data_IF_089181336094
#
_entry.id   IF_089181336094
#
_cell.length_a   1.000
_cell.length_b   1.000
_cell.length_c   1.000
_cell.angle_alpha   90.00
_cell.angle_beta   90.00
_cell.angle_gamma   90.00
#
_symmetry.space_group_name_H-M   'P 1'
#
loop_
_entity.id
_entity.type
_entity.pdbx_description
1 polymer ?
#
# COMPACT_ATOMS: atom_id res chain seq x y z
N UNK A 1 35.85 28.54 -7.39
CA UNK A 1 37.03 29.45 -8.18
C UNK A 1 37.40 29.09 -9.48
N UNK A 2 37.52 30.12 -10.32
CA UNK A 2 38.06 30.08 -11.35
C UNK A 2 39.32 30.95 -11.73
N UNK A 3 39.87 30.81 -13.00
CA UNK A 3 41.00 31.60 -13.41
C UNK A 3 40.78 32.20 -14.85
N UNK A 4 40.84 33.53 -15.40
CA UNK A 4 40.54 34.05 -16.80
C UNK A 4 41.97 33.29 -17.45
N UNK A 5 43.31 32.74 -17.18
CA UNK A 5 43.89 32.54 -18.07
C UNK A 5 45.13 33.78 -18.24
N UNK A 6 46.40 33.45 -18.16
CA UNK A 6 47.21 34.49 -19.05
C UNK A 6 47.46 34.83 -20.19
N UNK A 7 47.67 35.93 -20.44
CA UNK A 7 47.91 36.10 -21.85
C UNK A 7 49.14 36.08 -22.10
N UNK A 8 49.81 35.09 -22.77
CA UNK A 8 50.92 35.12 -23.45
C UNK A 8 51.49 35.26 -24.86
N UNK A 9 52.72 35.93 -25.13
CA UNK A 9 53.00 36.44 -26.27
C UNK A 9 53.39 35.08 -27.07
N UNK A 10 52.67 35.00 -28.43
CA UNK A 10 52.73 33.56 -28.96
C UNK A 10 54.24 33.34 -29.82
N UNK A 11 55.17 34.50 -29.75
CA UNK A 11 56.33 34.79 -30.52
C UNK A 11 57.58 34.49 -29.34
N UNK A 12 57.44 34.79 -27.98
CA UNK A 12 58.75 34.93 -27.20
C UNK A 12 58.10 33.89 -25.74
N UNK A 13 56.91 33.47 -25.62
CA UNK A 13 56.52 32.71 -24.57
C UNK A 13 56.33 33.51 -22.97
N UNK A 14 56.70 35.08 -23.48
CA UNK A 14 56.51 35.46 -21.86
C UNK A 14 54.67 36.12 -21.65
N UNK A 15 54.76 35.85 -20.51
CA UNK A 15 53.19 36.54 -20.14
C UNK A 15 53.16 38.13 -19.91
N UNK A 16 51.91 38.68 -21.03
CA UNK A 16 51.77 39.98 -21.40
C UNK A 16 50.97 40.40 -20.19
N UNK A 17 50.11 39.63 -20.04
CA UNK A 17 49.00 39.63 -18.98
C UNK A 17 48.83 38.47 -18.15
N UNK A 18 48.42 38.98 -16.84
CA UNK A 18 48.04 37.77 -15.86
C UNK A 18 46.59 37.63 -15.75
N UNK A 19 46.26 36.65 -15.26
CA UNK A 19 44.64 36.11 -15.28
C UNK A 19 44.58 36.58 -14.25
N UNK A 20 43.17 37.08 -13.86
CA UNK A 20 42.50 37.03 -12.43
C UNK A 20 41.93 35.81 -11.80
N UNK A 21 41.43 35.72 -10.70
CA UNK A 21 41.24 34.45 -10.11
C UNK A 21 39.84 35.02 -9.77
N UNK A 22 38.63 34.26 -10.31
CA UNK A 22 37.56 34.13 -9.89
C UNK A 22 36.63 34.24 -9.06
N UNK A 23 35.89 34.51 -8.03
CA UNK A 23 35.35 34.41 -6.81
C UNK A 23 34.54 32.67 -7.74
N UNK A 24 33.93 32.19 -6.30
CA UNK A 24 33.20 31.06 -6.41
C UNK A 24 31.69 31.60 -6.75
N UNK A 25 31.67 31.00 -8.07
CA UNK A 25 30.14 31.27 -8.12
C UNK A 25 29.09 30.99 -7.04
N UNK A 26 27.52 31.46 -7.48
CA UNK A 26 26.72 31.00 -6.48
C UNK A 26 26.13 29.35 -6.82
N UNK A 27 25.74 28.65 -5.37
CA UNK A 27 25.32 27.86 -5.72
C UNK A 27 24.03 27.62 -6.45
N UNK A 28 23.82 26.30 -7.13
CA UNK A 28 22.28 26.39 -7.51
C UNK A 28 21.74 25.16 -6.87
N UNK A 29 20.79 25.69 -6.45
CA UNK A 29 20.17 24.51 -4.98
C UNK A 29 19.38 23.40 -6.27
N UNK A 30 19.36 21.97 -6.12
CA UNK A 30 18.34 20.61 -6.15
C UNK A 30 18.74 19.91 -5.24
N UNK A 31 16.98 19.44 -4.81
CA UNK A 31 16.84 18.61 -4.23
C UNK A 31 16.84 17.34 -4.53
N UNK A 32 17.19 16.28 -3.95
CA UNK A 32 17.14 14.59 -4.67
C UNK A 32 16.76 13.76 -3.02
N UNK A 33 16.20 12.55 -3.68
CA UNK A 33 16.10 11.72 -3.09
C UNK A 33 14.92 11.89 -1.96
N UNK A 34 14.00 12.87 -2.12
CA UNK A 34 12.59 13.46 -1.68
C UNK A 34 11.44 11.44 -1.63
N UNK A 35 11.36 11.78 -0.53
CA UNK A 35 10.08 10.25 -0.47
C UNK A 35 9.11 10.94 0.55
N UNK A 36 7.76 10.76 -0.01
CA UNK A 36 6.43 10.71 0.83
C UNK A 36 6.20 9.99 1.74
N UNK A 37 6.00 10.91 2.74
CA UNK A 37 5.50 9.79 4.17
C UNK A 37 4.32 9.23 3.35
N UNK A 38 4.14 7.79 4.08
CA UNK A 38 2.99 6.73 3.63
C UNK A 38 2.13 6.93 5.01
N UNK A 39 0.84 5.80 5.02
CA UNK A 39 0.46 5.26 6.90
C UNK A 39 1.56 4.17 6.82
N UNK A 40 2.47 3.77 6.40
CA UNK A 40 3.54 2.64 6.76
C UNK A 40 4.57 3.45 7.05
N UNK A 41 5.30 4.26 6.13
CA UNK A 41 6.55 4.35 6.19
C UNK A 41 6.99 5.97 6.06
N UNK A 42 7.75 6.10 6.84
CA UNK A 42 8.10 7.78 7.31
C UNK A 42 8.89 8.02 6.01
N UNK A 43 8.18 9.23 4.99
CA UNK A 43 8.93 10.41 4.30
C UNK A 43 10.46 10.66 4.84
N UNK A 44 11.29 11.06 3.74
CA UNK A 44 12.22 12.27 3.95
C UNK A 44 11.85 13.52 2.46
N UNK A 45 12.14 15.12 3.04
CA UNK A 45 12.19 16.00 2.06
C UNK A 45 13.04 16.03 1.85
N UNK A 46 14.31 15.12 1.41
CA UNK A 46 15.56 15.12 0.62
C UNK A 46 16.61 16.12 0.89
N UNK A 47 18.10 15.63 0.25
CA UNK A 47 19.12 16.31 0.38
C UNK A 47 19.33 17.46 -0.92
N UNK A 48 19.50 18.52 -0.27
CA UNK A 48 20.20 19.61 -0.86
C UNK A 48 21.37 19.55 -1.72
N UNK A 49 21.15 19.54 -3.32
CA UNK A 49 22.80 19.51 -3.76
C UNK A 49 22.75 20.64 -4.55
N UNK A 50 24.45 21.19 -4.91
CA UNK A 50 24.26 21.85 -6.09
C UNK A 50 24.68 20.79 -6.93
N UNK A 51 23.68 21.79 -8.35
CA UNK A 51 23.55 21.31 -9.51
C UNK A 51 24.93 21.30 -10.18
N UNK A 52 25.53 21.89 -10.31
CA UNK A 52 26.93 22.14 -10.50
C UNK A 52 28.41 21.48 -10.77
N UNK A 53 28.00 21.39 -9.24
CA UNK A 53 29.58 20.75 -8.31
C UNK A 53 29.12 19.57 -7.74
N UNK A 54 28.04 19.42 -7.33
CA UNK A 54 27.44 18.21 -6.91
C UNK A 54 27.86 17.91 -5.39
N UNK A 55 27.84 18.86 -4.81
CA UNK A 55 28.45 19.28 -2.98
C UNK A 55 27.28 19.28 -2.59
N UNK A 56 26.76 18.36 -1.21
CA UNK A 56 25.43 18.25 -0.66
C UNK A 56 25.72 19.66 0.26
N UNK A 57 24.62 20.81 -0.15
CA UNK A 57 24.47 21.83 0.78
C UNK A 57 23.50 21.95 2.28
N UNK A 58 22.81 21.13 1.98
CA UNK A 58 21.84 20.91 3.01
C UNK A 58 21.18 19.00 3.50
N UNK A 59 21.43 19.16 4.54
CA UNK A 59 20.27 17.66 4.84
C UNK A 59 19.40 17.70 4.81
N UNK A 60 18.18 16.53 4.12
CA UNK A 60 16.48 16.62 4.20
C UNK A 60 16.53 16.19 5.80
N UNK A 61 15.45 16.47 6.13
CA UNK A 61 14.61 16.08 7.60
C UNK A 61 13.47 14.81 6.87
N UNK A 62 13.91 13.86 8.16
CA UNK A 62 12.31 12.83 8.07
C UNK A 62 11.06 13.44 8.61
N UNK A 63 10.21 12.80 8.33
CA UNK A 63 8.59 13.06 8.30
C UNK A 63 8.02 11.88 8.45
N UNK A 64 7.10 12.01 9.61
CA UNK A 64 6.47 11.16 10.43
C UNK A 64 5.27 10.24 9.31
N UNK A 65 5.21 8.99 9.65
CA UNK A 65 4.34 8.32 8.69
C UNK A 65 2.68 9.04 8.83
N UNK A 66 1.98 9.30 8.09
CA UNK A 66 1.12 9.82 8.03
C UNK A 66 -0.54 8.63 9.00
N UNK A 67 -1.05 9.24 9.92
CA UNK A 67 -1.57 8.77 10.48
C UNK A 67 -3.16 8.29 9.71
N UNK A 68 -4.13 6.77 10.41
CA UNK A 68 -4.83 6.74 9.40
C UNK A 68 -6.26 7.82 9.71
N UNK A 69 -6.89 8.07 8.85
CA UNK A 69 -7.77 9.05 9.43
C UNK A 69 -9.09 8.23 8.36
N UNK A 70 -9.91 7.83 9.22
CA UNK A 70 -11.08 6.77 8.70
C UNK A 70 -12.43 7.62 8.07
N UNK A 71 -13.22 7.48 7.56
CA UNK A 71 -14.47 7.71 6.69
C UNK A 71 -15.45 6.50 6.20
N UNK A 72 -16.10 6.36 6.85
CA UNK A 72 -17.28 5.12 6.63
C UNK A 72 -16.05 3.95 6.48
N UNK A 73 -15.08 4.11 7.75
CA UNK A 73 -14.92 2.35 8.30
C UNK A 73 -13.56 2.48 6.57
N UNK A 74 -12.97 3.69 5.84
CA UNK A 74 -12.23 3.65 4.88
C UNK A 74 -11.48 4.85 5.18
N UNK A 75 -9.61 4.54 5.33
CA UNK A 75 -8.75 4.90 5.21
C UNK A 75 -8.56 6.07 3.99
N UNK A 76 -8.53 7.71 4.15
CA UNK A 76 -8.46 8.82 3.06
C UNK A 76 -7.47 8.40 2.32
N UNK A 77 -6.00 8.23 3.31
CA UNK A 77 -5.01 8.62 3.08
C UNK A 77 -4.07 6.84 2.24
N UNK A 78 -4.41 5.92 2.37
CA UNK A 78 -3.99 4.09 1.98
C UNK A 78 -5.23 3.85 1.54
N UNK A 79 -6.79 3.53 1.96
CA UNK A 79 -8.02 3.18 1.77
C UNK A 79 -7.95 1.80 2.22
N UNK A 80 -7.11 1.67 3.85
CA UNK A 80 -7.51 0.59 4.34
C UNK A 80 -8.94 0.78 5.03
N UNK A 81 -9.53 -0.29 4.85
CA UNK A 81 -10.69 -0.87 5.24
C UNK A 81 -10.82 -1.46 6.87
N UNK A 82 -10.76 -0.92 7.58
CA UNK A 82 -11.37 -0.86 8.72
C UNK A 82 -12.61 -1.52 9.51
N UNK A 83 -12.78 -2.36 10.67
CA UNK A 83 -13.75 -3.25 10.83
C UNK A 83 -15.33 -3.21 9.84
N UNK A 84 -14.58 -3.75 8.58
CA UNK A 84 -15.57 -4.41 7.30
C UNK A 84 -16.73 -5.00 8.00
N UNK A 85 -18.11 -4.89 7.37
CA UNK A 85 -19.15 -5.11 7.68
C UNK A 85 -19.92 -6.36 6.41
N UNK A 86 -20.24 -7.49 7.45
CA UNK A 86 -21.14 -8.01 6.58
C UNK A 86 -21.72 -8.07 5.23
N UNK A 87 -22.16 -8.54 4.45
CA UNK A 87 -22.89 -8.51 3.10
C UNK A 87 -22.59 -7.17 2.50
N UNK A 88 -21.88 -6.00 3.02
CA UNK A 88 -21.59 -4.69 2.68
C UNK A 88 -20.57 -4.86 1.31
N UNK A 89 -20.51 -4.00 0.36
CA UNK A 89 -19.52 -4.30 -0.98
C UNK A 89 -18.49 -3.00 -0.19
N UNK A 90 -17.32 -2.95 -0.64
CA UNK A 90 -16.60 -1.69 -0.17
C UNK A 90 -15.59 -1.63 -1.56
N UNK A 91 -15.34 -1.09 -2.23
CA UNK A 91 -14.61 -0.49 -3.41
C UNK A 91 -13.01 -0.17 -3.36
N UNK A 92 -12.38 -0.09 -3.47
CA UNK A 92 -11.14 0.30 -3.07
C UNK A 92 -10.11 -0.23 -4.41
N UNK A 93 -8.72 0.21 -4.17
CA UNK A 93 -8.00 0.47 -5.29
C UNK A 93 -6.35 0.59 -4.75
N UNK A 94 -5.72 -0.20 -5.26
CA UNK A 94 -4.16 -0.25 -5.35
C UNK A 94 -3.42 0.66 -5.85
N UNK A 95 -2.35 1.60 -5.79
CA UNK A 95 -1.57 2.21 -6.26
C UNK A 95 -0.01 1.94 -6.18
N UNK A 96 0.51 2.47 -6.94
CA UNK A 96 2.06 2.61 -6.52
C UNK A 96 2.66 3.14 -5.42
N UNK A 97 2.09 3.62 -4.64
CA UNK A 97 2.41 4.46 -3.14
C UNK A 97 1.51 2.92 -2.16
N UNK A 98 0.44 2.68 -2.21
CA UNK A 98 -0.37 1.33 -1.92
C UNK A 98 -0.34 0.11 -2.46
N UNK A 99 0.75 -0.62 -2.97
CA UNK A 99 0.52 -1.60 -3.80
C UNK A 99 -0.37 -2.53 -2.74
N UNK A 100 -0.62 -3.07 -1.79
CA UNK A 100 -1.50 -3.55 -0.97
C UNK A 100 -2.48 -2.98 -0.11
N UNK A 101 -3.53 -3.54 -0.18
CA UNK A 101 -5.21 -3.19 0.98
C UNK A 101 -5.14 -3.79 1.69
N UNK A 102 -5.63 -3.60 3.12
CA UNK A 102 -5.69 -4.18 3.89
C UNK A 102 -7.11 -3.85 4.81
N UNK A 103 -7.94 -4.95 4.68
CA UNK A 103 -9.22 -5.27 5.01
C UNK A 103 -9.23 -5.65 6.15
N UNK A 104 -9.43 -5.31 7.35
CA UNK A 104 -9.57 -5.61 8.72
C UNK A 104 -11.34 -5.89 9.17
N UNK A 105 -11.44 -7.64 9.34
CA UNK A 105 -12.79 -8.07 9.83
C UNK A 105 -12.82 -8.70 11.19
N UNK A 106 -13.75 -8.75 12.13
CA UNK A 106 -14.17 -9.40 13.70
C UNK A 106 -15.22 -10.15 13.02
N UNK A 107 -14.98 -11.14 13.20
CA UNK A 107 -16.19 -12.22 12.93
C UNK A 107 -17.21 -11.92 14.09
N UNK A 108 -18.55 -12.05 13.83
CA UNK A 108 -19.38 -11.80 14.72
C UNK A 108 -19.60 -13.23 15.27
N UNK A 109 -20.35 -14.18 14.53
CA UNK A 109 -19.62 -14.98 15.22
C UNK A 109 -18.80 -16.37 14.28
N UNK A 110 -18.79 -17.84 15.00
CA UNK A 110 -18.17 -19.06 14.66
C UNK A 110 -19.04 -19.28 13.54
N UNK A 111 -18.19 -19.16 12.51
CA UNK A 111 -18.62 -19.85 11.26
C UNK A 111 -17.79 -19.70 9.73
N UNK A 112 -18.56 -20.30 8.65
CA UNK A 112 -17.78 -20.30 7.39
C UNK A 112 -17.55 -18.52 6.66
N UNK A 113 -16.91 -18.27 6.49
CA UNK A 113 -16.78 -17.12 5.74
C UNK A 113 -15.96 -16.98 3.94
N UNK A 114 -16.92 -16.00 3.17
CA UNK A 114 -16.67 -15.70 2.36
C UNK A 114 -15.97 -14.59 1.85
N UNK A 115 -14.79 -14.27 2.01
CA UNK A 115 -13.97 -13.15 1.25
C UNK A 115 -13.76 -13.05 -0.24
N UNK A 116 -14.72 -12.48 -0.82
CA UNK A 116 -14.97 -12.21 -2.29
C UNK A 116 -14.62 -10.91 -2.99
N UNK A 117 -13.29 -11.11 -4.12
CA UNK A 117 -13.18 -9.83 -4.97
C UNK A 117 -13.83 -9.79 -6.09
N UNK A 118 -13.96 -8.66 -6.92
CA UNK A 118 -14.30 -8.28 -8.59
C UNK A 118 -13.00 -7.40 -8.69
N UNK A 119 -12.27 -7.81 -9.46
CA UNK A 119 -11.30 -6.57 -10.12
C UNK A 119 -12.29 -5.65 -11.29
N UNK A 120 -12.29 -4.37 -10.93
CA UNK A 120 -13.21 -3.35 -11.53
C UNK A 120 -12.56 -2.72 -12.92
N UNK A 121 -11.39 -2.93 -12.78
CA UNK A 121 -9.95 -2.75 -13.95
C UNK A 121 -9.51 -3.86 -14.25
N UNK A 122 -8.70 -3.89 -15.43
CA UNK A 122 -7.81 -4.97 -16.02
C UNK A 122 -6.43 -4.86 -15.28
N UNK A 123 -6.50 -5.64 -13.90
CA UNK A 123 -5.54 -6.28 -13.63
C UNK A 123 -5.33 -7.83 -12.56
N UNK A 124 -4.52 -8.14 -12.57
CA UNK A 124 -3.84 -9.36 -11.79
C UNK A 124 -4.10 -9.55 -10.14
N UNK A 125 -4.95 -9.69 -9.77
CA UNK A 125 -4.75 -9.30 -7.86
C UNK A 125 -4.78 -10.80 -7.22
N UNK A 126 -3.94 -10.63 -6.23
CA UNK A 126 -3.87 -12.03 -5.24
C UNK A 126 -4.53 -11.38 -3.71
N UNK A 127 -5.24 -12.37 -3.19
CA UNK A 127 -5.26 -12.12 -2.06
C UNK A 127 -4.95 -12.84 -0.65
N UNK A 128 -4.49 -12.42 0.38
CA UNK A 128 -3.34 -13.01 1.45
C UNK A 128 -4.38 -12.71 2.66
N UNK A 129 -5.34 -13.80 3.41
CA UNK A 129 -5.85 -13.81 4.55
C UNK A 129 -4.86 -14.03 5.52
N UNK A 130 -5.09 -13.48 6.75
CA UNK A 130 -4.20 -13.15 8.24
C UNK A 130 -5.07 -13.58 9.15
N UNK A 131 -4.65 -14.39 10.14
CA UNK A 131 -5.26 -13.96 11.64
C UNK A 131 -4.59 -13.10 12.74
N UNK A 132 -5.20 -12.42 13.53
CA UNK A 132 -4.52 -11.32 14.22
C UNK A 132 -3.47 -11.48 14.52
N UNK A 133 -2.69 -12.64 15.08
CA UNK A 133 -1.44 -12.87 15.82
C UNK A 133 -0.23 -12.98 14.48
N UNK A 134 -0.53 -12.73 13.38
CA UNK A 134 0.45 -12.81 12.30
C UNK A 134 0.21 -11.91 11.63
N UNK A 135 -0.52 -10.85 11.41
CA UNK A 135 -0.53 -9.67 10.99
C UNK A 135 0.05 -8.23 11.54
N UNK A 136 0.82 -7.54 11.06
CA UNK A 136 0.91 -6.09 11.56
C UNK A 136 1.91 -5.30 10.33
N UNK A 137 2.01 -4.34 10.56
CA UNK A 137 2.29 -2.89 9.50
C UNK A 137 3.83 -3.83 8.59
N UNK A 138 4.45 -4.10 9.38
CA UNK A 138 5.93 -4.80 8.56
C UNK A 138 5.17 -5.60 7.59
N UNK A 139 3.87 -6.99 7.58
CA UNK A 139 4.14 -6.86 6.51
C UNK A 139 3.95 -6.38 5.00
N UNK A 140 3.27 -5.42 5.25
CA UNK A 140 2.62 -4.72 4.55
C UNK A 140 4.05 -3.97 4.08
N UNK A 141 4.84 -3.11 5.00
CA UNK A 141 6.39 -2.96 4.12
C UNK A 141 7.26 -3.43 3.62
N UNK A 142 7.40 -5.13 4.29
CA UNK A 142 8.05 -5.95 3.67
C UNK A 142 7.92 -6.44 1.90
N UNK A 143 6.15 -5.95 1.70
CA UNK A 143 5.55 -6.30 0.75
C UNK A 143 5.41 -5.49 -0.63
N UNK A 144 5.53 -3.58 0.02
CA UNK A 144 5.66 -2.51 -0.44
C UNK A 144 7.26 -2.55 -1.16
N UNK A 145 8.64 -3.69 -0.21
CA UNK A 145 9.73 -3.13 -0.73
C UNK A 145 10.00 -4.42 -2.00
N UNK A 146 9.45 -5.35 -1.66
CA UNK A 146 9.44 -6.34 -2.62
C UNK A 146 8.60 -5.72 -3.84
N UNK A 147 7.77 -5.02 -4.39
CA UNK A 147 7.00 -4.37 -4.96
C UNK A 147 7.79 -3.24 -6.08
N UNK A 148 8.38 -2.89 -4.94
CA UNK A 148 9.19 -1.75 -5.30
C UNK A 148 10.73 -2.26 -6.08
N UNK A 149 11.17 -3.09 -5.53
CA UNK A 149 12.10 -4.33 -6.31
C UNK A 149 12.34 -4.60 -7.38
N UNK A 150 10.31 -5.44 -7.42
CA UNK A 150 9.85 -5.99 -8.76
C UNK A 150 9.76 -4.96 -10.06
N UNK A 151 9.28 -3.52 -9.26
CA UNK A 151 9.52 -2.27 -10.12
C UNK A 151 10.59 -1.95 -10.88
N UNK A 152 11.61 -2.03 -10.07
CA UNK A 152 13.14 -1.70 -10.72
C UNK A 152 13.70 -2.73 -11.40
N UNK A 153 13.33 -4.07 -11.37
CA UNK A 153 14.02 -4.82 -12.17
C UNK A 153 13.00 -6.11 -12.06
N UNK A 154 12.56 -6.51 -13.49
CA UNK A 154 11.68 -7.59 -13.85
C UNK A 154 11.93 -8.47 -13.70
N UNK A 155 13.22 -9.25 -13.42
CA UNK A 155 13.88 -10.46 -12.90
C UNK A 155 13.62 -10.69 -11.43
N UNK A 156 12.93 -9.47 -10.36
CA UNK A 156 12.90 -9.79 -9.04
C UNK A 156 12.16 -10.60 -8.91
N UNK A 157 11.89 -11.20 -7.80
CA UNK A 157 10.85 -12.30 -7.16
C UNK A 157 9.43 -11.27 -7.23
N UNK A 158 8.24 -11.84 -7.45
CA UNK A 158 7.30 -11.37 -7.50
C UNK A 158 6.61 -10.94 -6.19
N UNK A 159 6.03 -10.06 -5.59
CA UNK A 159 6.09 -8.70 -4.27
C UNK A 159 4.59 -10.01 -3.82
N UNK A 160 5.11 -11.04 -3.07
CA UNK A 160 4.48 -11.80 -2.12
C UNK A 160 4.44 -11.96 -0.80
N UNK A 161 3.45 -11.80 0.09
CA UNK A 161 3.48 -11.00 1.91
C UNK A 161 3.90 -12.85 2.31
N UNK A 162 4.11 -12.74 3.42
CA UNK A 162 4.63 -14.08 4.38
C UNK A 162 3.59 -14.02 5.67
N UNK A 163 3.85 -15.38 5.77
CA UNK A 163 2.71 -15.16 7.32
C UNK A 163 1.69 -15.35 7.16
N UNK A 164 0.56 -15.26 5.57
CA UNK A 164 -0.30 -15.74 5.89
C UNK A 164 -0.83 -16.75 6.15
N UNK A 165 -2.29 -17.03 6.55
CA UNK A 165 -2.95 -18.69 6.48
C UNK A 165 -3.14 -19.07 5.08
N UNK A 166 -3.94 -18.15 4.31
CA UNK A 166 -4.69 -18.29 3.46
C UNK A 166 -4.58 -17.77 2.08
N UNK A 167 -4.12 -17.81 0.71
CA UNK A 167 -3.54 -17.58 0.00
C UNK A 167 -4.66 -17.68 -1.51
N UNK A 168 -4.81 -17.23 -2.16
CA UNK A 168 -5.94 -16.90 -3.24
C UNK A 168 -5.58 -16.11 -4.74
N UNK A 169 -5.79 -16.48 -5.64
CA UNK A 169 -5.36 -15.51 -6.92
C UNK A 169 -6.80 -15.38 -8.22
N UNK A 170 -7.56 -16.25 -8.62
CA UNK A 170 -8.47 -16.57 -9.35
C UNK A 170 -9.68 -16.94 -9.21
N UNK A 171 -10.51 -16.93 -7.95
CA UNK A 171 -11.58 -17.33 -7.92
C UNK A 171 -12.38 -16.68 -7.46
N UNK A 172 -12.43 -15.20 -7.33
CA UNK A 172 -12.95 -14.23 -7.20
C UNK A 172 -13.77 -14.56 -9.05
N UNK A 173 -13.70 -12.41 -9.05
CA UNK A 173 -14.17 -12.35 -10.88
C UNK A 173 -13.11 -11.66 -11.18
N UNK A 174 -12.86 -11.56 -12.53
CA UNK A 174 -11.98 -10.97 -13.28
C UNK A 174 -10.50 -11.09 -12.88
N UNK A 175 -10.44 -12.58 -12.25
CA UNK A 175 -8.78 -12.91 -11.64
C UNK A 175 -8.57 -11.84 -10.59
N UNK A 176 -9.73 -12.48 -9.66
CA UNK A 176 -9.69 -11.60 -8.02
C UNK A 176 -9.16 -12.69 -7.31
N UNK A 177 -8.84 -12.19 -6.46
CA UNK A 177 -8.86 -13.45 -5.10
C UNK A 177 -10.23 -13.82 -4.21
N UNK A 178 -10.25 -15.09 -4.03
CA UNK A 178 -11.85 -15.20 -3.32
C UNK A 178 -11.58 -16.35 -2.17
N UNK A 179 -11.13 -16.18 -0.77
CA UNK A 179 -11.32 -17.48 -0.14
C UNK A 179 -11.94 -17.52 1.07
N UNK A 180 -12.67 -18.48 1.34
CA UNK A 180 -13.61 -19.42 1.90
C UNK A 180 -13.22 -19.77 3.07
N UNK A 181 -13.23 -19.43 4.78
CA UNK A 181 -12.55 -19.80 5.27
C UNK A 181 -13.56 -19.90 7.15
N UNK A 182 -12.96 -20.98 7.85
CA UNK A 182 -14.34 -21.18 9.21
C UNK A 182 -13.23 -19.84 10.06
N UNK A 183 -13.85 -19.50 10.90
CA UNK A 183 -13.61 -17.82 11.33
C UNK A 183 -14.13 -18.39 13.08
N UNK A 184 -13.64 -18.22 13.91
CA UNK A 184 -13.77 -18.08 15.60
C UNK A 184 -14.50 -16.60 15.47
N UNK A 185 -15.66 -16.85 16.77
CA UNK A 185 -16.54 -15.80 16.91
C UNK A 185 -15.35 -14.69 17.25
N UNK A 186 -15.83 -13.28 17.49
CA UNK A 186 -14.98 -12.73 17.91
C UNK A 186 -13.22 -12.13 17.68
N UNK A 187 -13.00 -12.61 16.70
CA UNK A 187 -11.68 -12.82 16.38
C UNK A 187 -11.38 -12.09 15.19
N UNK A 188 -10.18 -11.36 14.97
CA UNK A 188 -10.31 -10.11 13.94
C UNK A 188 -9.11 -11.00 13.00
N UNK A 189 -9.40 -10.52 11.38
CA UNK A 189 -9.15 -11.32 10.26
C UNK A 189 -8.43 -10.09 9.56
N UNK A 190 -7.80 -10.09 8.90
CA UNK A 190 -7.15 -9.17 8.16
C UNK A 190 -6.78 -9.93 6.94
N UNK A 191 -7.31 -9.32 5.52
CA UNK A 191 -7.65 -9.80 4.28
C UNK A 191 -6.84 -8.65 3.65
N UNK A 192 -5.85 -8.84 2.46
CA UNK A 192 -5.12 -8.07 2.43
C UNK A 192 -4.93 -8.23 0.85
N UNK A 193 -5.36 -7.16 -0.34
CA UNK A 193 -5.40 -7.53 -1.79
C UNK A 193 -4.14 -6.92 -1.94
N UNK A 194 -3.33 -7.51 -2.96
CA UNK A 194 -2.14 -7.03 -3.53
C UNK A 194 -1.82 -7.25 -5.07
N UNK A 195 -1.31 -6.97 -6.14
CA UNK A 195 -0.90 -7.40 -7.35
C UNK A 195 -0.01 -8.86 -7.19
N UNK A 196 -0.50 -9.60 -8.23
CA UNK A 196 0.34 -10.55 -8.60
C UNK A 196 1.73 -10.20 -9.28
N UNK A 197 2.11 -8.97 -9.74
CA UNK A 197 3.06 -8.46 -10.34
C UNK A 197 3.29 -7.28 -10.13
N UNK A 198 3.22 -6.37 -10.97
CA UNK A 198 3.57 -4.82 -10.43
C UNK A 198 2.14 -3.85 -11.02
N UNK A 199 0.89 -4.67 -11.68
CA UNK A 199 0.08 -4.19 -12.30
C UNK A 199 -0.86 -3.65 -10.86
N UNK A 200 -1.69 -2.40 -10.94
CA UNK A 200 -2.13 -1.94 -9.88
C UNK A 200 -3.83 -1.24 -10.04
N UNK A 201 -4.76 -1.91 -9.69
CA UNK A 201 -6.01 -1.23 -10.08
C UNK A 201 -7.34 -1.27 -9.16
N UNK A 202 -8.41 -1.19 -9.38
CA UNK A 202 -9.32 -0.79 -8.56
C UNK A 202 -10.20 -2.26 -8.21
N UNK A 203 -11.00 -2.56 -7.48
CA UNK A 203 -11.37 -3.68 -7.04
C UNK A 203 -12.52 -3.37 -6.13
N UNK A 204 -13.65 -4.15 -5.91
CA UNK A 204 -14.62 -4.49 -4.93
C UNK A 204 -14.20 -5.30 -4.00
N UNK A 205 -14.30 -5.90 -2.46
CA UNK A 205 -14.42 -6.88 -2.01
C UNK A 205 -15.89 -6.47 -1.25
N UNK A 206 -16.52 -7.99 -1.10
CA UNK A 206 -17.71 -7.99 -0.15
C UNK A 206 -17.54 -8.85 1.10
N UNK A 207 -17.72 -9.39 2.39
CA UNK A 207 -17.53 -10.68 3.16
C UNK A 207 -18.99 -11.10 3.12
N UNK A 208 -19.04 -12.49 3.11
CA UNK A 208 -20.55 -12.94 3.13
C UNK A 208 -20.40 -13.86 3.96
N UNK A 209 -21.47 -14.53 5.24
CA UNK A 209 -21.47 -15.88 5.60
C UNK A 209 -22.24 -16.77 4.82
N UNK A 210 -21.73 -18.12 4.72
CA UNK A 210 -22.02 -19.12 3.50
C UNK A 210 -23.07 -19.37 4.33
N UNK A 211 -23.72 -19.32 5.53
CA UNK A 211 -25.37 -19.54 5.90
C UNK A 211 -25.37 -21.48 5.76
N UNK A 212 -24.59 -21.99 6.20
CA UNK A 212 -24.49 -23.68 6.13
C UNK A 212 -25.09 -23.99 7.44
N UNK A 213 -25.13 -23.48 8.37
CA UNK A 213 -25.96 -23.38 9.93
C UNK A 213 -26.81 -22.71 10.10
N UNK A 214 -28.22 -23.03 9.69
CA UNK A 214 -29.45 -21.81 10.18
C UNK A 214 -30.57 -22.51 11.60
N UNK A 215 -31.14 -21.77 11.97
CA UNK A 215 -32.23 -21.98 12.58
C UNK A 215 -33.28 -20.73 12.19
N UNK A 216 -34.32 -21.14 13.00
CA UNK A 216 -35.43 -20.58 13.71
C UNK A 216 -35.55 -19.78 14.77
N UNK A 217 -35.63 -18.20 14.61
CA UNK A 217 -36.33 -17.61 15.66
C UNK A 217 -37.34 -17.19 15.74
N UNK A 218 -37.93 -17.05 16.71
CA UNK A 218 -39.25 -16.18 16.67
C UNK A 218 -40.76 -16.99 16.63
N UNK A 219 -40.42 -18.38 16.31
CA UNK A 219 -41.33 -19.30 16.45
C UNK A 219 -42.31 -19.60 17.54
N UNK A 220 -43.05 -18.99 17.09
CA UNK A 220 -44.53 -19.35 18.18
C UNK A 220 -45.35 -20.53 17.57
N UNK A 221 -46.02 -21.47 18.15
CA UNK A 221 -46.71 -22.73 17.74
C UNK A 221 -48.34 -21.73 17.56
N UNK A 222 -49.08 -21.88 16.47
CA UNK A 222 -50.76 -21.50 17.01
C UNK A 222 -51.08 -22.46 18.04
N UNK A 223 -52.12 -22.08 19.13
CA UNK A 223 -53.34 -22.36 19.26
C UNK A 223 -54.19 -22.23 18.95
N UNK A 224 -55.40 -22.78 19.77
CA UNK A 224 -56.80 -22.55 19.52
C UNK A 224 -57.46 -21.11 19.27
N UNK A 225 -56.65 -19.93 19.78
CA UNK A 225 -56.97 -18.38 20.12
C UNK A 225 -56.46 -17.87 19.66
N UNK A 226 -55.02 -18.32 18.92
CA UNK A 226 -54.02 -17.36 17.92
C UNK A 226 -53.30 -17.89 17.21
N UNK A 227 -53.02 -17.06 15.85
CA UNK A 227 -52.34 -17.41 14.83
C UNK A 227 -50.70 -17.35 14.96
N UNK A 228 -50.24 -18.73 15.16
CA UNK A 228 -48.42 -18.47 15.43
C UNK A 228 -48.13 -18.48 13.73
N UNK A 229 -46.61 -17.87 14.33
CA UNK A 229 -45.27 -17.56 13.67
C UNK A 229 -44.39 -18.66 12.78
N UNK A 230 -44.20 -18.53 12.00
CA UNK A 230 -43.62 -19.58 11.23
C UNK A 230 -41.94 -19.38 11.53
N UNK A 231 -41.09 -18.18 11.87
CA UNK A 231 -39.77 -17.62 11.95
C UNK A 231 -39.48 -17.69 10.59
#
# INVERSE_FOLDING_TARGET
GGYTGDVICDTCGKVVEQGQTLEPGEHQEAVLDVKDATCYVTGYTGDTYCSFCNIKLAEGTVTPKLEHEYEDNVCKNCGRINNAQLDTTYTSKTTNLYPFQVIQFKAPENGTYKFYCENITNWDSYGYLFKEENFNDQVIIDGIEKFNAKKADSGAEIPTLSGYWQCDDEHGKNSAPAITAELEKDKTYYFVVGPYSTATGEFSITITCTHEKTHREGRTLSDCTEGGYTG
#
